data_IF_947018246215
#
_entry.id   IF_947018246215
#
_cell.length_a   1.000
_cell.length_b   1.000
_cell.length_c   1.000
_cell.angle_alpha   90.00
_cell.angle_beta   90.00
_cell.angle_gamma   90.00
#
_symmetry.space_group_name_H-M   'P 1'
#
loop_
_entity.id
_entity.type
_entity.pdbx_description
1 polymer ?
#
# COMPACT_ATOMS: atom_id res chain seq x y z
N UNK A 1 19.61 4.63 1.15
CA UNK A 1 19.38 3.47 2.02
C UNK A 1 20.21 2.12 1.63
N UNK A 2 20.05 1.73 3.18
CA UNK A 2 21.28 0.31 2.69
C UNK A 2 21.32 -0.92 2.03
N UNK A 3 19.48 -1.25 1.64
CA UNK A 3 19.23 -2.14 1.19
C UNK A 3 19.17 -1.90 -0.49
N UNK A 4 19.72 -1.22 -1.11
CA UNK A 4 19.69 -0.34 -2.38
C UNK A 4 18.02 -0.72 -3.11
N UNK A 5 17.24 -0.51 -2.48
CA UNK A 5 15.54 -0.34 -2.74
C UNK A 5 14.97 0.82 -2.48
N UNK A 6 14.28 1.20 -2.97
CA UNK A 6 12.98 2.15 -2.84
C UNK A 6 12.59 2.07 -1.52
N UNK A 7 11.92 3.21 -1.41
CA UNK A 7 11.38 3.18 0.46
C UNK A 7 9.65 2.25 -0.13
N UNK A 8 9.21 2.57 -1.23
CA UNK A 8 8.24 2.11 -1.78
C UNK A 8 8.22 0.07 -1.53
N UNK A 9 9.30 -0.20 -2.38
CA UNK A 9 9.82 -2.08 -2.18
C UNK A 9 10.05 -2.08 -1.27
N UNK A 10 10.63 -1.48 0.16
CA UNK A 10 11.06 -1.93 1.06
C UNK A 10 9.77 -2.00 1.95
N UNK A 11 8.69 -1.36 1.50
CA UNK A 11 7.69 -1.31 2.40
C UNK A 11 6.48 -2.64 2.05
N UNK A 12 6.17 -2.77 0.53
CA UNK A 12 5.44 -4.15 -0.13
C UNK A 12 6.82 -5.10 0.43
N UNK A 13 8.12 -4.67 0.58
CA UNK A 13 9.32 -6.20 1.05
C UNK A 13 8.70 -6.95 2.27
N UNK A 14 8.46 -5.47 3.19
CA UNK A 14 8.16 -5.71 4.52
C UNK A 14 6.63 -6.57 4.54
N UNK A 15 5.17 -6.01 3.76
CA UNK A 15 4.40 -6.88 3.53
C UNK A 15 4.48 -8.37 3.41
N UNK A 16 5.22 -8.58 2.45
CA UNK A 16 5.09 -9.64 1.89
C UNK A 16 5.86 -10.67 3.16
N UNK A 17 6.52 -10.17 3.82
CA UNK A 17 7.19 -10.85 4.75
C UNK A 17 6.21 -10.94 6.62
N UNK A 18 5.08 -10.39 6.32
CA UNK A 18 4.26 -10.82 7.48
C UNK A 18 3.43 -11.56 7.52
N UNK A 19 3.35 -12.74 6.53
CA UNK A 19 2.58 -14.19 6.52
C UNK A 19 2.82 -14.71 5.08
N UNK A 20 2.57 -15.78 4.73
CA UNK A 20 2.17 -16.67 3.72
C UNK A 20 1.06 -16.43 3.37
N UNK A 21 -0.19 -16.20 3.80
CA UNK A 21 -1.19 -15.69 3.64
C UNK A 21 -2.09 -14.03 3.04
N UNK A 22 -0.57 -13.68 3.22
CA UNK A 22 -0.50 -12.05 2.91
C UNK A 22 -0.57 -11.39 1.13
N UNK A 23 -1.64 -11.57 0.33
CA UNK A 23 -1.27 -10.89 -0.82
C UNK A 23 -1.58 -9.44 -0.67
N UNK A 24 -0.61 -8.44 -0.51
CA UNK A 24 -1.01 -7.29 -1.38
C UNK A 24 -1.36 -7.38 -2.63
N UNK A 25 -2.16 -6.07 -3.03
CA UNK A 25 -2.68 -5.35 -3.96
C UNK A 25 -2.64 -4.07 -4.58
N UNK A 26 -1.28 -3.69 -4.51
CA UNK A 26 -0.34 -2.35 -5.04
C UNK A 26 -1.18 -1.77 -6.03
N UNK A 27 -1.95 -0.89 -6.22
CA UNK A 27 -2.61 -0.24 -7.57
C UNK A 27 -1.54 0.64 -8.23
N UNK A 28 -1.37 1.10 -9.14
CA UNK A 28 -0.95 1.81 -10.22
C UNK A 28 -1.71 2.43 -11.41
N UNK A 29 -1.42 3.25 -11.56
CA UNK A 29 -1.52 4.19 -13.09
C UNK A 29 -0.40 4.30 -13.90
N UNK A 30 0.52 3.79 -13.36
CA UNK A 30 1.97 4.28 -14.06
C UNK A 30 3.00 3.07 -14.01
N UNK A 31 3.60 2.98 -15.01
CA UNK A 31 4.43 1.53 -15.35
C UNK A 31 5.83 1.51 -15.02
N UNK A 32 6.32 2.52 -14.55
CA UNK A 32 7.34 2.70 -13.66
C UNK A 32 6.93 2.15 -12.46
N UNK A 33 6.02 2.09 -11.77
CA UNK A 33 5.71 2.21 -10.46
C UNK A 33 5.27 0.77 -9.91
N UNK A 34 4.47 0.27 -11.42
CA UNK A 34 4.52 -1.68 -11.52
C UNK A 34 5.85 -2.26 -11.51
N UNK A 35 6.62 -1.67 -12.22
CA UNK A 35 7.93 -2.35 -12.21
C UNK A 35 8.56 -2.24 -10.65
N UNK A 36 8.67 -1.06 -9.80
CA UNK A 36 9.00 -0.86 -8.38
C UNK A 36 8.42 -2.17 -7.81
N UNK A 37 7.06 -2.35 -7.93
CA UNK A 37 6.16 -2.59 -7.05
C UNK A 37 6.66 -4.36 -7.24
N UNK A 38 7.08 -5.01 -8.39
CA UNK A 38 6.88 -6.30 -8.56
C UNK A 38 8.42 -6.71 -8.04
N UNK A 39 9.80 -5.37 -8.57
CA UNK A 39 10.51 -5.24 -8.19
C UNK A 39 10.98 -5.38 -6.15
N UNK A 40 9.80 -5.11 -5.44
CA UNK A 40 9.76 -5.46 -4.49
C UNK A 40 10.01 -6.76 -3.36
N UNK A 41 10.23 -7.76 -4.71
CA UNK A 41 9.93 -9.41 -4.25
C UNK A 41 10.68 -9.89 -4.58
N UNK A 42 11.79 -9.00 -4.74
CA UNK A 42 13.28 -9.49 -4.55
C UNK A 42 14.60 -8.63 -3.38
N UNK A 43 13.48 -7.79 -2.64
CA UNK A 43 13.55 -7.72 -1.45
C UNK A 43 13.54 -8.44 -0.14
N UNK A 44 14.84 -8.91 0.43
CA UNK A 44 15.51 -9.86 1.77
C UNK A 44 15.57 -8.79 2.55
N UNK A 45 14.30 -9.30 3.42
CA UNK A 45 14.22 -8.81 5.13
C UNK A 45 14.97 -9.88 5.61
N UNK A 46 16.09 -9.61 6.56
CA UNK A 46 16.58 -10.66 7.76
C UNK A 46 15.61 -10.24 8.70
N UNK A 47 15.58 -11.40 9.65
CA UNK A 47 15.16 -11.54 11.03
C UNK A 47 15.35 -10.71 12.02
N UNK A 48 16.59 -9.90 11.85
CA UNK A 48 17.61 -8.44 12.60
C UNK A 48 16.44 -7.24 12.08
N UNK A 49 16.81 -6.99 10.73
CA UNK A 49 15.88 -5.91 10.33
C UNK A 49 14.55 -6.09 10.28
N UNK A 50 13.76 -7.00 10.37
CA UNK A 50 12.23 -7.39 10.68
C UNK A 50 12.08 -6.51 12.26
N UNK A 51 12.78 -7.25 13.20
CA UNK A 51 12.83 -6.49 14.74
C UNK A 51 13.24 -5.14 14.40
N UNK A 52 14.06 -4.54 13.93
CA UNK A 52 14.65 -2.98 13.72
C UNK A 52 13.07 -2.23 13.24
N UNK A 53 12.14 -3.02 12.11
CA UNK A 53 11.40 -2.26 11.47
C UNK A 53 10.14 -1.81 12.52
N UNK A 54 9.65 -3.44 12.82
CA UNK A 54 8.88 -3.52 14.03
C UNK A 54 8.93 -2.67 15.30
N UNK A 55 9.99 -2.34 15.58
CA UNK A 55 10.61 -1.67 16.61
C UNK A 55 10.55 0.06 16.36
N UNK A 56 10.51 0.28 15.21
CA UNK A 56 10.22 1.52 14.64
C UNK A 56 8.81 1.62 15.08
N UNK A 57 8.47 0.87 13.99
CA UNK A 57 6.71 0.74 13.94
C UNK A 57 5.76 0.83 15.10
N UNK A 58 6.18 0.31 16.18
CA UNK A 58 5.78 0.01 17.73
C UNK A 58 5.71 1.32 18.40
N UNK A 59 6.43 2.19 17.54
CA UNK A 59 6.65 3.44 18.57
C UNK A 59 5.51 4.80 18.06
N UNK A 60 4.77 4.44 16.72
CA UNK A 60 4.22 5.12 15.54
C UNK A 60 2.40 3.99 16.09
N UNK A 61 1.90 5.40 17.30
CA UNK A 61 0.08 4.61 17.17
C UNK A 61 -0.53 4.70 15.93
N UNK A 62 -0.44 3.49 15.24
CA UNK A 62 -1.41 3.97 13.92
C UNK A 62 -2.96 3.42 14.33
N UNK A 63 -4.01 4.43 14.66
CA UNK A 63 -5.01 4.36 15.02
C UNK A 63 -5.43 5.16 13.64
N UNK A 64 -6.16 4.41 12.46
CA UNK A 64 -6.75 4.89 11.47
C UNK A 64 -8.50 5.20 11.55
N UNK A 65 -8.54 6.59 10.69
CA UNK A 65 -10.50 6.85 10.78
C UNK A 65 -10.80 5.62 9.73
N UNK A 66 -11.90 4.73 10.07
CA UNK A 66 -12.46 3.86 9.19
C UNK A 66 -13.46 4.58 8.00
N UNK A 67 -13.43 5.74 8.02
CA UNK A 67 -14.37 6.46 7.19
C UNK A 67 -13.84 8.19 7.26
N UNK A 68 -13.11 8.14 6.75
CA UNK A 68 -12.50 9.86 6.64
C UNK A 68 -13.39 10.73 6.71
N UNK A 69 -12.84 12.06 6.70
CA UNK A 69 -13.92 12.97 6.65
C UNK A 69 -14.48 13.77 4.97
N UNK A 70 -14.02 12.51 4.10
CA UNK A 70 -14.20 12.83 3.00
C UNK A 70 -15.48 11.36 2.20
N UNK A 71 -15.48 10.55 3.14
CA UNK A 71 -16.63 9.59 3.05
C UNK A 71 -18.14 10.03 3.16
N UNK A 72 -18.71 11.08 3.49
CA UNK A 72 -19.75 11.66 2.82
C UNK A 72 -20.05 11.67 1.73
N UNK A 73 -18.88 11.29 0.43
CA UNK A 73 -19.51 11.21 -0.87
C UNK A 73 -20.43 10.13 -1.07
N UNK A 74 -21.28 10.34 -0.51
CA UNK A 74 -22.77 9.37 -0.99
C UNK A 74 -22.49 8.84 -2.60
N UNK A 75 -22.60 7.39 -3.17
CA UNK A 75 -22.21 7.42 -4.15
C UNK A 75 -23.80 7.55 -4.78
N UNK A 76 -24.65 7.96 -4.46
CA UNK A 76 -25.93 8.40 -5.29
C UNK A 76 -25.89 9.70 -5.96
N UNK A 77 -24.89 10.73 -5.51
CA UNK A 77 -25.12 12.27 -5.82
C UNK A 77 -24.36 12.23 -7.13
N UNK A 78 -23.89 11.67 -7.79
CA UNK A 78 -23.25 11.67 -9.27
C UNK A 78 -23.75 10.34 -9.95
N UNK A 79 -24.88 9.90 -9.71
CA UNK A 79 -25.64 8.54 -10.23
C UNK A 79 -26.41 8.79 -11.31
N UNK A 80 -26.12 9.98 -12.37
CA UNK A 80 -27.22 10.64 -13.07
C UNK A 80 -27.23 9.99 -14.34
N UNK A 81 -27.95 9.40 -15.40
CA UNK A 81 -28.06 8.84 -16.39
C UNK A 81 -28.24 9.92 -17.55
N UNK A 82 -27.39 9.89 -18.88
CA UNK A 82 -27.36 10.53 -19.84
C UNK A 82 -28.80 10.20 -20.40
N UNK A 83 -29.57 11.62 -20.64
CA UNK A 83 -30.60 11.86 -21.38
C UNK A 83 -30.95 11.11 -23.03
N UNK A 84 -32.24 10.34 -23.60
CA UNK A 84 -31.58 10.04 -24.72
C UNK A 84 -32.02 10.84 -25.75
N UNK A 85 -30.66 10.83 -26.74
CA UNK A 85 -30.64 11.64 -27.76
C UNK A 85 -31.64 11.54 -28.38
N UNK A 86 -32.25 13.33 -28.91
CA UNK A 86 -32.89 13.47 -29.86
C UNK A 86 -33.21 13.17 -31.49
#
# INVERSE_FOLDING_TARGET
SSKGCSPGQLSLGWIFHQGNDISPIPGTTKVENLEENIGALSVKITPDEMKEIENILSTYGFSGIRHGKQEEQFTWMNSETPPLSS
#
